data_IF_148490428783
#
_entry.id   IF_148490428783
#
_cell.length_a   1.000
_cell.length_b   1.000
_cell.length_c   1.000
_cell.angle_alpha   90.00
_cell.angle_beta   90.00
_cell.angle_gamma   90.00
#
_symmetry.space_group_name_H-M   'P 1'
#
loop_
_entity.id
_entity.type
_entity.pdbx_description
1 polymer ?
#
# COMPACT_ATOMS: atom_id res chain seq x y z
N UNK A 1 24.37 18.73 -42.09
CA UNK A 1 24.24 18.54 -40.67
C UNK A 1 23.84 16.78 -39.91
N UNK A 2 24.35 16.28 -39.62
CA UNK A 2 24.69 15.38 -38.79
C UNK A 2 25.46 14.65 -38.32
N UNK A 3 26.58 15.21 -37.58
CA UNK A 3 27.53 14.48 -36.73
C UNK A 3 27.30 14.42 -35.60
N UNK A 4 26.52 13.35 -35.27
CA UNK A 4 26.15 12.36 -33.93
C UNK A 4 27.40 11.79 -33.70
N UNK A 5 28.56 12.16 -33.45
CA UNK A 5 29.78 11.04 -32.70
C UNK A 5 29.43 10.37 -32.04
N UNK A 6 29.26 8.81 -31.93
CA UNK A 6 29.22 7.90 -30.75
C UNK A 6 30.15 8.31 -29.45
N UNK A 7 29.61 8.55 -28.91
CA UNK A 7 29.51 9.04 -27.78
C UNK A 7 30.04 7.72 -27.35
N UNK A 8 31.63 7.72 -26.32
CA UNK A 8 31.78 6.09 -25.80
C UNK A 8 30.42 5.92 -24.90
N UNK A 9 30.15 4.44 -24.40
CA UNK A 9 29.36 3.96 -23.49
C UNK A 9 29.39 4.67 -21.84
N UNK A 10 30.90 5.44 -21.98
CA UNK A 10 31.47 5.92 -20.61
C UNK A 10 30.75 7.54 -20.96
N UNK A 11 30.89 8.36 -21.47
CA UNK A 11 30.88 9.56 -22.40
C UNK A 11 29.46 9.64 -22.18
N UNK A 12 28.41 8.62 -22.37
CA UNK A 12 27.35 8.76 -21.80
C UNK A 12 26.65 8.72 -20.10
N UNK A 13 27.66 7.63 -19.42
CA UNK A 13 27.16 7.60 -18.50
C UNK A 13 28.12 8.84 -17.66
N UNK A 14 29.18 9.32 -17.57
CA UNK A 14 29.19 10.58 -17.32
C UNK A 14 28.11 11.83 -17.62
N UNK A 15 27.57 11.66 -18.68
CA UNK A 15 26.59 12.63 -18.64
C UNK A 15 25.29 12.84 -18.05
N UNK A 16 25.25 11.34 -17.39
CA UNK A 16 23.98 11.33 -16.30
C UNK A 16 24.47 11.51 -14.96
N UNK A 17 25.71 11.70 -14.74
CA UNK A 17 25.96 11.98 -13.37
C UNK A 17 25.50 13.19 -12.24
N UNK A 18 25.65 14.32 -13.33
CA UNK A 18 24.77 15.70 -12.54
C UNK A 18 23.49 15.35 -12.45
N UNK A 19 22.47 14.56 -13.06
CA UNK A 19 21.37 14.13 -12.78
C UNK A 19 21.08 13.17 -11.82
N UNK A 20 22.03 11.92 -11.30
CA UNK A 20 22.61 11.29 -10.47
C UNK A 20 22.52 11.88 -9.08
N UNK A 21 23.44 12.83 -8.87
CA UNK A 21 23.81 13.93 -8.28
C UNK A 21 22.31 14.59 -7.53
N UNK A 22 21.64 14.84 -8.30
CA UNK A 22 20.80 15.82 -8.04
C UNK A 22 19.29 14.42 -7.61
N UNK A 23 19.56 13.56 -7.78
CA UNK A 23 18.83 12.41 -7.26
C UNK A 23 17.13 12.71 -8.21
N UNK A 24 17.48 12.94 -9.46
CA UNK A 24 16.64 12.85 -10.27
C UNK A 24 16.71 12.00 -11.63
N UNK A 25 17.07 10.88 -11.79
CA UNK A 25 17.62 9.79 -12.36
C UNK A 25 16.41 8.81 -11.96
N UNK A 26 16.28 7.70 -13.16
CA UNK A 26 14.62 6.51 -12.47
C UNK A 26 15.22 6.08 -13.27
N UNK A 27 14.54 4.78 -13.27
CA UNK A 27 14.62 3.12 -13.86
C UNK A 27 15.92 2.73 -14.31
N UNK A 28 15.57 2.44 -15.76
CA UNK A 28 17.21 1.85 -16.57
C UNK A 28 18.38 2.61 -16.22
N UNK A 29 18.33 4.17 -16.17
CA UNK A 29 19.40 5.24 -16.82
C UNK A 29 20.02 4.97 -15.42
N UNK A 30 19.08 5.06 -14.17
CA UNK A 30 19.60 5.03 -12.88
C UNK A 30 21.00 3.79 -12.53
N UNK A 31 19.65 2.70 -12.64
CA UNK A 31 20.48 1.25 -12.49
C UNK A 31 22.18 1.06 -13.44
N UNK A 32 22.03 1.39 -14.73
CA UNK A 32 23.24 1.89 -15.50
C UNK A 32 24.59 2.24 -14.96
N UNK A 33 23.97 3.57 -14.52
CA UNK A 33 25.15 4.51 -13.65
C UNK A 33 25.46 3.65 -12.45
N UNK A 34 24.65 3.07 -11.02
CA UNK A 34 25.03 2.46 -10.08
C UNK A 34 25.81 1.14 -10.41
N UNK A 35 25.14 0.48 -11.63
CA UNK A 35 26.26 -1.04 -11.66
C UNK A 35 27.60 0.06 -12.37
N UNK A 36 27.53 0.92 -13.20
CA UNK A 36 28.67 1.23 -13.79
C UNK A 36 29.61 2.06 -12.61
N UNK A 37 29.47 2.99 -11.24
CA UNK A 37 29.82 3.12 -9.95
C UNK A 37 30.54 1.95 -9.57
N UNK A 38 29.57 0.98 -9.62
CA UNK A 38 30.13 -0.44 -8.83
C UNK A 38 31.43 -1.21 -9.17
N UNK A 39 31.72 -0.77 -10.68
CA UNK A 39 32.44 -1.78 -11.39
C UNK A 39 33.65 -1.22 -11.77
N UNK A 40 33.25 0.10 -12.51
CA UNK A 40 34.75 0.92 -12.99
C UNK A 40 35.63 2.15 -12.17
N UNK A 41 36.29 1.82 -11.47
CA UNK A 41 37.39 2.48 -10.71
C UNK A 41 37.41 4.08 -11.77
N UNK A 42 37.00 4.27 -12.75
CA UNK A 42 37.52 5.44 -13.64
C UNK A 42 36.09 6.37 -13.00
N UNK A 43 34.90 5.72 -12.59
CA UNK A 43 33.90 6.57 -12.05
C UNK A 43 33.77 7.02 -11.23
N UNK A 44 34.55 6.96 -10.10
CA UNK A 44 34.59 7.26 -8.69
C UNK A 44 34.95 8.68 -9.09
N UNK A 45 35.95 8.63 -10.21
CA UNK A 45 37.02 9.78 -10.80
C UNK A 45 35.78 11.14 -11.32
N UNK A 46 35.42 10.28 -12.15
CA UNK A 46 34.49 11.54 -13.03
C UNK A 46 33.42 11.77 -11.59
N UNK A 47 32.58 10.46 -10.65
CA UNK A 47 31.73 11.37 -10.09
C UNK A 47 32.49 12.39 -8.79
N UNK A 48 33.52 12.34 -8.54
CA UNK A 48 34.45 13.57 -7.90
C UNK A 48 34.52 14.51 -8.76
N UNK A 49 34.66 14.64 -9.73
CA UNK A 49 34.92 15.57 -10.68
C UNK A 49 33.40 16.63 -10.81
N UNK A 50 32.53 15.54 -11.31
CA UNK A 50 30.92 16.10 -10.92
C UNK A 50 30.67 16.43 -9.97
N UNK A 51 31.07 15.68 -8.87
CA UNK A 51 30.66 16.65 -7.40
C UNK A 51 31.25 17.75 -6.90
N UNK A 52 32.60 18.31 -7.55
CA UNK A 52 33.36 19.20 -6.99
C UNK A 52 32.41 20.78 -8.30
N UNK A 53 31.84 20.14 -9.20
CA UNK A 53 30.90 21.20 -10.26
C UNK A 53 29.57 21.38 -9.34
N UNK A 54 29.06 20.14 -9.07
CA UNK A 54 27.72 20.69 -8.62
C UNK A 54 28.00 21.36 -7.68
N UNK A 55 28.69 21.32 -6.43
CA UNK A 55 29.00 21.95 -4.73
C UNK A 55 29.23 23.70 -5.04
N UNK A 56 30.03 23.46 -6.18
CA UNK A 56 30.27 25.11 -6.41
C UNK A 56 28.74 25.56 -7.37
N UNK A 57 28.31 24.83 -7.92
CA UNK A 57 26.55 25.61 -8.18
C UNK A 57 25.96 25.90 -7.30
N UNK A 58 25.74 24.69 -6.07
CA UNK A 58 24.77 24.59 -4.94
C UNK A 58 25.42 25.93 -4.20
N UNK A 59 26.61 26.11 -3.90
CA UNK A 59 27.00 27.19 -2.70
C UNK A 59 26.82 28.58 -3.62
N UNK A 60 26.42 28.34 -4.75
CA UNK A 60 26.39 30.06 -5.53
C UNK A 60 24.74 29.93 -5.30
N UNK A 61 23.91 29.47 -5.42
CA UNK A 61 22.49 29.07 -5.34
C UNK A 61 21.79 29.51 -4.04
N UNK A 62 22.51 28.73 -2.56
CA UNK A 62 22.37 28.92 -1.60
C UNK A 62 22.99 30.38 -0.92
N UNK A 63 23.46 31.26 -1.83
CA UNK A 63 23.82 32.34 -1.11
C UNK A 63 22.38 33.09 -1.82
N UNK A 64 21.06 32.87 -2.25
CA UNK A 64 19.97 33.71 -2.05
C UNK A 64 18.93 32.65 -1.27
N UNK A 65 19.29 33.48 -0.18
CA UNK A 65 18.59 33.24 1.24
C UNK A 65 17.04 33.38 0.82
N UNK A 66 16.14 32.60 1.07
CA UNK A 66 14.83 33.19 1.76
C UNK A 66 14.59 34.72 3.11
N UNK A 67 13.83 35.43 2.88
CA UNK A 67 13.86 36.24 3.87
C UNK A 67 13.65 35.96 5.14
N UNK A 68 14.40 36.68 6.31
CA UNK A 68 14.57 35.64 7.71
C UNK A 68 13.05 35.36 8.45
N UNK A 69 12.02 36.23 7.74
CA UNK A 69 11.11 35.67 8.36
C UNK A 69 10.15 34.50 7.59
N UNK A 70 10.43 33.98 6.65
CA UNK A 70 9.95 32.50 5.74
C UNK A 70 9.36 31.76 6.57
N UNK A 71 10.44 31.03 7.77
CA UNK A 71 10.11 29.97 8.51
C UNK A 71 8.90 30.34 9.69
N UNK A 72 9.22 31.60 9.79
CA UNK A 72 8.25 32.23 11.02
C UNK A 72 7.19 32.62 10.42
N UNK A 73 6.68 32.84 8.82
CA UNK A 73 5.27 33.14 8.53
C UNK A 73 4.76 31.65 7.83
N UNK A 74 5.48 30.95 7.38
CA UNK A 74 5.22 29.33 7.64
C UNK A 74 4.66 28.50 8.44
N UNK A 75 5.24 28.97 9.46
CA UNK A 75 5.03 28.23 11.02
C UNK A 75 3.50 28.91 11.28
N UNK A 76 3.56 30.33 10.87
CA UNK A 76 1.85 30.88 11.78
C UNK A 76 1.08 30.36 10.74
N UNK A 77 1.81 30.04 9.40
CA UNK A 77 0.32 29.52 8.49
C UNK A 77 -0.22 28.28 8.84
N UNK A 78 0.52 27.39 9.29
CA UNK A 78 0.58 26.20 9.78
C UNK A 78 -0.53 26.60 10.84
N UNK A 79 0.07 26.67 11.93
CA UNK A 79 -0.81 27.04 13.05
C UNK A 79 -2.68 27.78 13.09
N UNK A 80 -2.70 28.50 12.06
CA UNK A 80 -3.79 29.11 11.82
C UNK A 80 -4.73 27.84 10.88
N UNK A 81 -3.74 26.70 10.42
CA UNK A 81 -4.79 25.85 9.71
C UNK A 81 -4.91 24.42 10.96
N UNK A 82 -4.10 24.72 11.46
CA UNK A 82 -4.53 22.91 12.64
C UNK A 82 -5.27 23.31 13.31
N UNK A 83 -6.18 24.26 13.76
CA UNK A 83 -7.40 24.76 14.83
C UNK A 83 -7.24 24.42 15.56
N UNK A 84 -7.97 24.64 16.68
CA UNK A 84 -7.89 24.71 18.26
C UNK A 84 -7.55 23.33 18.47
N UNK A 85 -6.45 23.24 19.26
CA UNK A 85 -6.17 21.53 19.75
C UNK A 85 -7.23 21.02 20.67
N UNK A 86 -8.22 20.01 20.20
CA UNK A 86 -9.40 19.49 20.78
C UNK A 86 -8.65 18.98 22.43
N UNK A 87 -8.67 19.56 23.52
CA UNK A 87 -8.83 19.77 24.66
C UNK A 87 -9.21 18.03 24.94
N UNK A 88 -8.23 16.89 25.83
CA UNK A 88 -8.55 15.81 25.48
C UNK A 88 -9.91 15.85 26.70
N UNK A 89 -10.94 15.60 26.16
CA UNK A 89 -12.06 15.48 27.25
C UNK A 89 -12.04 14.77 27.66
N UNK A 90 -12.76 14.57 29.33
CA UNK A 90 -12.22 13.97 30.66
C UNK A 90 -13.06 12.53 29.60
N UNK A 91 -12.36 11.30 29.23
CA UNK A 91 -12.42 10.30 28.71
C UNK A 91 -13.10 9.05 29.98
N UNK A 92 -14.55 9.15 29.78
CA UNK A 92 -15.17 7.84 30.59
C UNK A 92 -14.10 7.05 30.96
N UNK A 93 -13.84 6.25 29.25
CA UNK A 93 -13.01 5.26 29.89
C UNK A 93 -11.61 5.71 30.77
N UNK A 94 -11.13 6.80 30.48
CA UNK A 94 -10.10 6.95 31.85
C UNK A 94 -10.69 7.04 32.91
N UNK A 95 -11.67 7.42 33.52
CA UNK A 95 -12.37 7.10 34.91
C UNK A 95 -12.55 5.87 34.93
N UNK A 96 -13.03 4.70 34.35
CA UNK A 96 -13.22 3.43 34.04
C UNK A 96 -11.57 2.84 34.36
N UNK A 97 -10.96 2.83 33.81
CA UNK A 97 -9.52 2.43 33.67
C UNK A 97 -8.76 2.65 35.20
N UNK A 98 -9.13 3.88 35.76
CA UNK A 98 -8.32 4.55 37.30
C UNK A 98 -9.34 3.56 38.48
N UNK A 99 -10.53 3.26 37.79
CA UNK A 99 -10.94 2.39 38.88
C UNK A 99 -10.38 0.66 39.13
N UNK A 100 -10.41 0.19 37.47
CA UNK A 100 -9.69 -1.26 37.76
C UNK A 100 -8.35 -1.36 38.07
N UNK A 101 -7.49 0.18 38.10
CA UNK A 101 -5.66 0.31 38.92
C UNK A 101 -6.07 0.15 40.22
N UNK A 102 -7.12 0.92 40.61
CA UNK A 102 -7.53 1.02 42.46
C UNK A 102 -7.98 -0.29 43.01
N UNK A 103 -8.00 -1.72 42.37
CA UNK A 103 -8.47 -2.64 42.82
C UNK A 103 -7.25 -3.28 43.83
N UNK A 104 -7.88 -4.05 44.61
CA UNK A 104 -6.84 -5.01 45.27
C UNK A 104 -5.83 -6.18 44.30
N UNK A 105 -4.95 -6.35 44.22
CA UNK A 105 -4.31 -7.10 43.01
C UNK A 105 -4.84 -8.66 43.04
N UNK A 106 -5.00 -9.10 44.03
CA UNK A 106 -6.04 -10.82 44.31
C UNK A 106 -7.18 -10.34 43.10
N UNK A 107 -8.39 -9.32 43.55
CA UNK A 107 -9.28 -9.80 42.57
C UNK A 107 -9.26 -8.53 41.15
N UNK A 108 -8.42 -7.63 41.09
CA UNK A 108 -7.29 -7.47 39.63
C UNK A 108 -6.83 -8.87 38.63
N UNK A 109 -6.11 -9.62 39.55
CA UNK A 109 -5.75 -11.17 38.80
C UNK A 109 -7.20 -12.16 38.76
N UNK A 110 -7.67 -12.30 39.33
CA UNK A 110 -9.35 -13.40 39.21
C UNK A 110 -9.91 -12.94 38.25
N UNK A 111 -10.04 -11.08 38.18
CA UNK A 111 -10.68 -10.73 36.90
C UNK A 111 -9.75 -10.94 35.93
N UNK A 112 -8.92 -10.94 35.45
CA UNK A 112 -8.05 -11.28 34.12
C UNK A 112 -8.06 -12.75 34.25
N UNK A 113 -8.15 -13.49 34.80
CA UNK A 113 -7.91 -14.74 34.94
C UNK A 113 -9.40 -15.50 34.28
N UNK A 114 -10.79 -14.73 34.67
CA UNK A 114 -12.10 -14.66 34.40
C UNK A 114 -12.22 -14.25 32.92
N UNK A 115 -11.98 -13.24 32.80
CA UNK A 115 -11.70 -12.95 30.67
C UNK A 115 -11.25 -13.23 30.08
N UNK A 116 -9.83 -14.10 30.63
CA UNK A 116 -8.94 -14.84 29.60
C UNK A 116 -9.93 -16.03 29.82
N UNK A 117 -10.63 -17.17 30.21
CA UNK A 117 -11.38 -17.99 30.59
C UNK A 117 -12.31 -17.52 29.79
N UNK A 118 -12.84 -16.78 29.29
CA UNK A 118 -14.48 -16.03 28.55
C UNK A 118 -13.71 -15.82 27.14
N UNK A 119 -12.44 -15.72 26.87
CA UNK A 119 -12.05 -15.52 25.75
C UNK A 119 -11.75 -16.72 24.89
N UNK A 120 -11.11 -17.61 26.21
CA UNK A 120 -10.97 -19.21 25.30
C UNK A 120 -11.87 -20.11 25.52
N UNK A 121 -13.07 -19.68 25.97
CA UNK A 121 -14.23 -20.48 25.12
C UNK A 121 -15.01 -19.91 24.37
N UNK A 122 -15.27 -18.60 24.24
CA UNK A 122 -15.08 -17.80 23.11
C UNK A 122 -14.69 -18.48 21.91
N UNK A 123 -13.45 -18.49 22.26
CA UNK A 123 -12.81 -19.45 20.79
C UNK A 123 -13.12 -20.48 20.41
N UNK A 124 -13.70 -21.69 21.34
CA UNK A 124 -14.17 -22.36 21.08
C UNK A 124 -15.75 -22.41 20.30
N UNK A 125 -16.88 -21.35 20.90
CA UNK A 125 -17.89 -21.45 20.42
C UNK A 125 -17.95 -20.61 19.25
N UNK A 126 -17.42 -19.82 18.10
CA UNK A 126 -17.15 -19.53 16.90
C UNK A 126 -17.79 -20.65 15.78
N UNK A 127 -19.18 -20.37 14.97
CA UNK A 127 -19.67 -21.22 13.65
C UNK A 127 -18.72 -20.18 13.07
N UNK A 128 -17.62 -20.93 12.07
CA UNK A 128 -17.15 -20.45 11.24
C UNK A 128 -16.03 -19.54 11.33
N UNK A 129 -14.65 -20.16 10.61
CA UNK A 129 -13.76 -19.49 10.50
C UNK A 129 -12.46 -19.23 11.31
N UNK A 130 -11.82 -20.84 10.80
CA UNK A 130 -10.39 -20.95 11.09
C UNK A 130 -9.61 -20.37 9.81
N UNK A 131 -8.99 -19.06 10.18
CA UNK A 131 -8.33 -18.35 9.71
C UNK A 131 -7.72 -17.30 10.01
N UNK A 132 -6.68 -16.99 9.99
CA UNK A 132 -5.31 -15.87 10.54
C UNK A 132 -5.80 -14.77 9.45
N UNK A 133 -6.92 -14.14 9.84
CA UNK A 133 -6.85 -12.90 8.85
C UNK A 133 -6.60 -11.62 9.86
N UNK A 134 -4.84 -11.50 9.78
CA UNK A 134 -4.56 -10.23 9.85
C UNK A 134 -4.08 -9.36 8.79
N UNK A 135 -5.26 -8.46 8.47
CA UNK A 135 -4.53 -7.65 7.65
C UNK A 135 -3.42 -7.05 7.41
N UNK A 136 -2.59 -7.41 7.32
CA UNK A 136 -1.12 -6.52 7.35
C UNK A 136 -1.28 -5.95 5.82
N UNK A 137 -1.01 -4.08 6.01
CA UNK A 137 -1.41 -3.33 4.80
C UNK A 137 0.34 -4.01 4.10
N UNK A 138 0.34 -4.85 3.06
CA UNK A 138 1.96 -5.36 2.49
C UNK A 138 1.35 -6.62 2.05
N UNK A 139 0.36 -7.59 2.70
CA UNK A 139 0.16 -8.85 2.55
C UNK A 139 -0.33 -9.39 1.09
N UNK A 140 -0.81 -7.91 -0.07
CA UNK A 140 -1.69 -8.65 -1.26
C UNK A 140 -0.91 -9.59 -1.70
N UNK A 141 0.18 -10.04 -1.53
CA UNK A 141 0.81 -11.19 -2.28
C UNK A 141 0.08 -12.52 -2.60
N UNK A 142 -0.34 -12.83 -1.60
CA UNK A 142 -0.91 -14.51 -1.48
C UNK A 142 -2.49 -14.05 -2.18
N UNK A 143 -3.43 -13.00 -1.99
CA UNK A 143 -5.02 -13.08 -2.83
C UNK A 143 -4.30 -12.47 -4.16
N UNK A 144 -3.24 -12.09 -4.64
CA UNK A 144 -3.14 -11.83 -5.78
C UNK A 144 -2.30 -12.87 -6.81
N UNK A 145 -2.09 -14.03 -5.72
CA UNK A 145 -2.22 -15.47 -6.27
C UNK A 145 -3.32 -16.30 -6.71
N UNK A 146 -4.48 -15.81 -5.77
CA UNK A 146 -6.01 -16.26 -5.88
C UNK A 146 -6.20 -16.19 -7.58
N UNK A 147 -6.83 -17.23 -8.40
CA UNK A 147 -7.97 -17.16 -9.40
C UNK A 147 -9.00 -15.75 -8.78
N UNK A 148 -8.64 -14.90 -9.92
CA UNK A 148 -10.07 -13.71 -9.62
C UNK A 148 -10.64 -13.33 -11.03
N UNK A 149 -11.90 -12.41 -10.53
CA UNK A 149 -12.41 -11.81 -11.47
C UNK A 149 -12.48 -10.22 -11.62
N UNK A 150 -12.78 -9.45 -12.73
CA UNK A 150 -13.37 -8.09 -12.14
C UNK A 150 -14.81 -7.90 -12.62
N UNK A 151 -15.63 -7.32 -11.61
CA UNK A 151 -17.45 -7.20 -11.86
C UNK A 151 -17.16 -5.95 -11.87
N UNK A 152 -18.41 -4.92 -12.70
CA UNK A 152 -18.91 -4.34 -12.33
C UNK A 152 -20.09 -4.86 -12.27
N UNK A 153 -20.90 -4.16 -11.03
CA UNK A 153 -22.15 -4.00 -10.33
C UNK A 153 -23.10 -3.04 -11.79
N UNK A 154 -24.34 -3.26 -11.45
CA UNK A 154 -25.00 -2.25 -12.20
C UNK A 154 -25.94 -1.43 -10.59
N UNK A 155 -25.83 -0.27 -11.32
CA UNK A 155 -25.88 0.92 -9.93
C UNK A 155 -27.16 1.12 -9.09
N UNK A 156 -28.02 -0.09 -9.75
CA UNK A 156 -29.37 -0.31 -8.73
C UNK A 156 -29.47 -1.99 -8.35
N UNK A 157 -28.02 -2.71 -8.24
CA UNK A 157 -27.65 -3.94 -7.76
C UNK A 157 -27.62 -3.46 -5.84
N UNK A 158 -28.87 -4.49 -5.50
CA UNK A 158 -28.62 -4.06 -3.95
C UNK A 158 -27.76 -5.05 -3.05
N UNK A 159 -26.74 -4.08 -2.61
CA UNK A 159 -25.27 -4.75 -1.71
C UNK A 159 -25.83 -6.30 -0.87
N UNK A 160 -26.89 -6.42 -0.81
CA UNK A 160 -27.82 -7.49 0.38
C UNK A 160 -27.68 -8.71 -1.02
N UNK A 161 -28.20 -8.48 -2.17
CA UNK A 161 -28.30 -10.03 -2.82
C UNK A 161 -27.06 -10.18 -3.51
N UNK A 162 -26.17 -9.23 -3.61
CA UNK A 162 -25.07 -9.41 -4.12
C UNK A 162 -24.41 -10.31 -3.15
N UNK A 163 -23.99 -9.50 -1.52
CA UNK A 163 -23.37 -10.53 -0.75
C UNK A 163 -24.06 -12.30 -0.41
N UNK A 164 -25.40 -12.06 -0.39
CA UNK A 164 -26.01 -12.98 -0.30
C UNK A 164 -25.22 -14.27 -1.36
N UNK A 165 -25.56 -13.64 -2.60
CA UNK A 165 -25.35 -14.64 -3.80
C UNK A 165 -23.38 -15.05 -3.73
N UNK A 166 -22.53 -14.23 -3.24
CA UNK A 166 -21.27 -14.50 -2.92
C UNK A 166 -20.85 -15.26 -1.88
N UNK A 167 -21.29 -15.07 -0.99
CA UNK A 167 -21.66 -15.95 0.59
C UNK A 167 -21.99 -17.93 -0.09
N UNK A 168 -23.24 -17.85 -1.07
CA UNK A 168 -23.65 -19.22 -1.45
C UNK A 168 -22.46 -19.35 -2.25
N UNK A 169 -21.74 -19.00 -3.14
CA UNK A 169 -20.96 -19.43 -4.05
C UNK A 169 -19.41 -19.87 -3.50
N UNK A 170 -19.17 -18.67 -1.87
CA UNK A 170 -17.73 -18.92 -1.63
C UNK A 170 -16.56 -17.85 -2.45
N UNK A 171 -17.56 -16.95 -2.90
CA UNK A 171 -16.82 -15.78 -3.59
C UNK A 171 -16.46 -14.86 -2.45
N UNK A 172 -15.77 -13.72 -2.85
CA UNK A 172 -15.22 -12.67 -1.69
C UNK A 172 -14.58 -11.55 -2.56
N UNK A 173 -14.80 -10.31 -2.13
CA UNK A 173 -14.61 -9.31 -2.78
C UNK A 173 -12.85 -8.76 -1.98
N UNK A 174 -12.01 -9.05 -2.61
CA UNK A 174 -10.37 -8.38 -2.38
C UNK A 174 -10.82 -6.96 -2.67
N UNK A 175 -11.10 -6.59 -3.08
CA UNK A 175 -10.95 -5.04 -3.49
C UNK A 175 -11.95 -4.56 -4.00
N UNK A 176 -11.79 -2.86 -5.19
CA UNK A 176 -12.83 -1.96 -5.01
C UNK A 176 -13.60 -1.30 -4.25
N UNK A 177 -14.60 -0.58 -4.29
CA UNK A 177 -14.61 0.03 -6.33
C UNK A 177 -13.71 0.35 -6.32
N UNK A 178 -13.23 0.63 -8.04
CA UNK A 178 -12.28 1.38 -8.61
C UNK A 178 -13.46 2.67 -8.95
N UNK A 179 -13.17 4.14 -9.06
CA UNK A 179 -13.39 4.86 -10.02
C UNK A 179 -14.52 4.76 -10.96
N UNK A 180 -14.17 3.23 -11.41
CA UNK A 180 -15.06 3.22 -12.51
C UNK A 180 -15.86 2.14 -12.31
N UNK A 181 -16.41 2.08 -11.02
CA UNK A 181 -16.93 1.08 -10.20
C UNK A 181 -16.99 -0.54 -10.13
N UNK A 182 -15.36 -0.63 -10.70
CA UNK A 182 -14.93 -2.37 -10.59
C UNK A 182 -14.79 -2.66 -9.14
N UNK A 183 -15.33 -4.05 -8.88
CA UNK A 183 -14.68 -4.88 -7.99
C UNK A 183 -14.06 -6.22 -8.34
N UNK A 184 -12.86 -6.42 -7.27
CA UNK A 184 -12.30 -7.46 -7.63
C UNK A 184 -12.79 -8.55 -6.63
N UNK A 185 -12.95 -9.71 -7.19
CA UNK A 185 -13.57 -10.90 -6.92
C UNK A 185 -12.81 -11.94 -6.84
N UNK A 186 -12.30 -12.68 -5.84
CA UNK A 186 -11.71 -14.08 -5.49
C UNK A 186 -12.72 -15.42 -6.00
N UNK A 187 -12.04 -15.77 -6.53
CA UNK A 187 -12.69 -16.61 -6.93
C UNK A 187 -12.08 -18.37 -6.47
N UNK A 188 -12.50 -19.21 -5.54
CA UNK A 188 -12.44 -19.94 -5.07
C UNK A 188 -12.37 -21.44 -6.17
N UNK A 189 -11.25 -21.03 -7.15
CA UNK A 189 -11.63 -22.07 -7.90
C UNK A 189 -10.14 -22.83 -8.08
N UNK A 190 -9.85 -24.36 -7.92
CA UNK A 190 -8.96 -25.34 -8.39
C UNK A 190 -8.29 -25.35 -9.29
N UNK A 191 -9.47 -25.63 -10.33
CA UNK A 191 -9.25 -26.10 -12.12
C UNK A 191 -10.21 -24.97 -13.02
N UNK A 192 -9.70 -24.66 -14.19
CA UNK A 192 -9.95 -23.74 -15.10
C UNK A 192 -11.54 -24.25 -15.32
N UNK A 193 -11.80 -24.65 -15.06
CA UNK A 193 -13.27 -25.39 -15.40
C UNK A 193 -13.97 -24.90 -14.23
N UNK A 194 -14.00 -24.68 -13.03
CA UNK A 194 -14.26 -24.19 -11.93
C UNK A 194 -14.46 -22.70 -11.69
N UNK A 195 -13.61 -22.61 -12.24
CA UNK A 195 -13.32 -20.85 -12.73
C UNK A 195 -14.21 -20.76 -13.73
N UNK A 196 -14.30 -20.71 -14.92
CA UNK A 196 -15.34 -20.89 -15.83
C UNK A 196 -16.39 -20.68 -15.72
N UNK A 197 -16.74 -22.31 -14.75
CA UNK A 197 -18.73 -22.07 -14.40
C UNK A 197 -18.65 -21.18 -13.11
N UNK A 198 -18.03 -20.42 -12.57
CA UNK A 198 -18.35 -19.88 -10.76
C UNK A 198 -18.39 -18.04 -11.89
N UNK A 199 -17.58 -17.95 -12.60
CA UNK A 199 -17.69 -16.70 -13.88
C UNK A 199 -18.74 -16.44 -14.62
N UNK A 200 -19.03 -17.82 -14.78
CA UNK A 200 -20.56 -17.75 -15.55
C UNK A 200 -21.46 -17.77 -14.94
N UNK A 201 -21.54 -18.36 -13.78
CA UNK A 201 -22.60 -18.13 -12.53
C UNK A 201 -22.73 -16.22 -12.00
N UNK A 202 -21.62 -15.87 -11.85
CA UNK A 202 -21.75 -14.07 -11.57
C UNK A 202 -22.49 -13.62 -12.74
N UNK A 203 -21.47 -13.51 -13.92
CA UNK A 203 -22.40 -13.27 -15.63
C UNK A 203 -23.41 -13.49 -15.89
N UNK A 204 -24.10 -14.37 -14.87
CA UNK A 204 -25.56 -14.76 -15.31
C UNK A 204 -26.34 -13.66 -14.34
N UNK A 205 -25.91 -13.56 -13.98
CA UNK A 205 -26.62 -12.57 -12.79
C UNK A 205 -27.37 -11.43 -13.26
N UNK A 206 -28.65 -10.98 -12.44
CA UNK A 206 -29.32 -10.09 -13.02
C UNK A 206 -28.64 -8.49 -12.44
N UNK A 207 -27.58 -8.77 -11.64
CA UNK A 207 -27.40 -7.37 -10.88
C UNK A 207 -25.38 -6.98 -11.69
N UNK A 208 -25.31 -8.21 -12.16
CA UNK A 208 -23.72 -7.81 -12.87
C UNK A 208 -24.44 -7.06 -14.61
N UNK A 209 -23.10 -6.45 -14.30
CA UNK A 209 -23.05 -5.44 -16.02
C UNK A 209 -22.26 -5.63 -16.68
N UNK A 210 -20.95 -6.02 -16.19
CA UNK A 210 -19.65 -6.59 -16.86
C UNK A 210 -18.73 -7.42 -15.85
N UNK A 211 -18.40 -8.59 -16.37
CA UNK A 211 -17.50 -9.46 -15.88
C UNK A 211 -16.25 -9.81 -16.59
N UNK A 212 -15.22 -9.43 -16.29
CA UNK A 212 -13.58 -10.08 -16.72
C UNK A 212 -13.10 -10.43 -16.31
N UNK A 213 -12.84 -11.87 -17.23
CA UNK A 213 -11.95 -12.88 -16.30
C UNK A 213 -11.12 -12.73 -16.59
N UNK A 214 -10.22 -12.51 -14.87
CA UNK A 214 -8.44 -12.26 -14.64
C UNK A 214 -8.06 -13.26 -14.60
N UNK A 215 -6.59 -13.75 -13.56
CA UNK A 215 -6.08 -14.66 -13.27
C UNK A 215 -7.33 -15.74 -13.39
N UNK A 216 -6.43 -17.41 -14.09
CA UNK A 216 -7.13 -18.35 -13.84
C UNK A 216 -6.27 -19.23 -12.68
N UNK A 217 -6.99 -19.92 -11.82
CA UNK A 217 -5.67 -21.75 -11.59
C UNK A 217 -5.01 -22.11 -12.42
N UNK A 218 -3.49 -21.90 -12.25
CA UNK A 218 -2.52 -22.77 -13.61
C UNK A 218 -3.65 -24.25 -13.41
N UNK A 219 -3.47 -24.52 -14.25
CA UNK A 219 -4.06 -26.01 -15.05
C UNK A 219 -3.04 -27.05 -14.20
N UNK A 220 -3.48 -27.71 -13.33
CA UNK A 220 -2.90 -28.71 -12.15
C UNK A 220 -2.00 -29.67 -13.62
N UNK A 221 -0.81 -29.58 -13.40
CA UNK A 221 0.49 -30.80 -13.85
C UNK A 221 0.07 -31.75 -13.00
#
# INVERSE_FOLDING_TARGET
MSAAEKMSRRDEMETLLPFYLNGSLEGAELEAVEEWLATDPAALAALGEAEAEFSGTAAANEAIRPPADALSRFTRALDAEAGPVRAPGQSWLAKLFGRVTAMPAGVAWAAAAALLALVIVQSFERPGGKGNDFEVAGAEDDLAKLPFALVKFKPDAKMADVAAFLGQNGLKIAGGPTADGVFHLTIPASTAADYDRLVGLVAAQPFADAVIQGRKPADGG
#
